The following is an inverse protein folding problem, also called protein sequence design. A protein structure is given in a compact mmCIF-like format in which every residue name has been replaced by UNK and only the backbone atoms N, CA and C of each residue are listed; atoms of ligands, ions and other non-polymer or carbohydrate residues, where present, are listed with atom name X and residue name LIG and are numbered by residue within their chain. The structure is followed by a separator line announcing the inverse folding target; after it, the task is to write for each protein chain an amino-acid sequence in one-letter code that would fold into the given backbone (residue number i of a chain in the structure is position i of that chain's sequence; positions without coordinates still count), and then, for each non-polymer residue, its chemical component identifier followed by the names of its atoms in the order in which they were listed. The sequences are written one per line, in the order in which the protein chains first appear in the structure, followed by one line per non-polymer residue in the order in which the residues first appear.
data_IF_900244794750
#
_entry.id   IF_900244794750
#
_cell.length_a   1.000
_cell.length_b   1.000
_cell.length_c   1.000
_cell.angle_alpha   90.00
_cell.angle_beta   90.00
_cell.angle_gamma   90.00
#
_symmetry.space_group_name_H-M   'P 1'
#
loop_
_entity.id
_entity.type
_entity.pdbx_description
1 polymer ?
#
# COMPACT_ATOMS: atom_id res chain seq x y z
N UNK A 1 6.12 -16.17 16.44
CA UNK A 1 5.70 -16.00 15.27
C UNK A 1 3.85 -15.08 14.95
N UNK A 2 3.82 -14.48 13.78
CA UNK A 2 2.83 -13.03 14.28
C UNK A 2 1.58 -13.13 14.18
N UNK A 3 1.09 -14.59 14.64
CA UNK A 3 0.09 -14.93 15.43
C UNK A 3 -1.57 -14.80 14.28
N UNK A 4 -2.60 -14.78 14.81
CA UNK A 4 -3.66 -14.81 14.02
C UNK A 4 -3.99 -13.22 13.73
N UNK A 5 -3.43 -12.35 14.67
CA UNK A 5 -3.61 -10.74 14.60
C UNK A 5 -2.54 -10.11 14.06
N UNK A 6 -1.76 -10.39 13.12
CA UNK A 6 -0.46 -9.74 12.89
C UNK A 6 0.19 -8.37 13.34
N UNK A 7 -1.10 -7.56 12.93
CA UNK A 7 -1.16 -6.10 13.35
C UNK A 7 -0.96 -5.93 14.97
N UNK A 8 -1.64 -6.97 15.41
CA UNK A 8 -1.45 -6.79 17.01
C UNK A 8 0.00 -6.82 17.71
N UNK A 9 0.51 -8.16 16.94
CA UNK A 9 1.86 -8.38 17.04
C UNK A 9 3.24 -7.58 16.60
N UNK A 10 3.12 -6.57 15.69
CA UNK A 10 3.67 -5.94 15.05
C UNK A 10 3.85 -4.57 15.80
N UNK A 11 2.52 -4.23 15.85
CA UNK A 11 2.44 -3.07 17.50
C UNK A 11 2.84 -3.44 18.62
N UNK A 12 2.89 -4.52 19.07
CA UNK A 12 3.54 -5.07 20.22
C UNK A 12 4.79 -5.06 20.10
N UNK A 13 5.84 -5.36 18.91
CA UNK A 13 6.81 -5.74 19.12
C UNK A 13 7.26 -4.35 18.38
N UNK A 14 6.78 -3.14 17.96
CA UNK A 14 7.22 -1.45 17.86
C UNK A 14 7.08 -1.18 18.98
N UNK A 15 6.40 -1.32 19.96
CA UNK A 15 7.06 -1.06 21.36
C UNK A 15 8.07 -1.22 22.45
N UNK A 16 8.79 -2.67 21.71
CA UNK A 16 9.99 -2.74 22.53
C UNK A 16 11.06 -2.67 21.46
N UNK A 17 11.17 -2.30 20.50
CA UNK A 17 12.41 -2.33 19.39
C UNK A 17 11.84 -0.91 18.69
N UNK A 18 10.68 0.10 18.78
CA UNK A 18 10.59 1.53 18.77
C UNK A 18 9.86 1.22 17.21
N UNK A 19 9.90 2.48 16.79
CA UNK A 19 8.20 2.97 15.91
C UNK A 19 9.00 2.53 14.24
N UNK A 20 10.33 2.52 14.02
CA UNK A 20 10.82 1.79 12.48
C UNK A 20 11.91 0.71 13.39
N UNK A 21 11.26 -0.25 12.80
CA UNK A 21 12.06 -1.92 12.73
C UNK A 21 12.59 -2.48 11.82
N UNK A 22 13.49 -3.38 11.43
CA UNK A 22 13.69 -4.39 10.62
C UNK A 22 13.07 -5.47 11.27
N UNK A 23 12.30 -6.63 10.27
CA UNK A 23 11.98 -7.85 10.37
C UNK A 23 12.19 -8.41 9.13
N UNK A 24 12.41 -10.21 8.81
CA UNK A 24 12.15 -10.49 8.00
C UNK A 24 10.97 -11.59 8.09
N UNK A 25 10.24 -11.29 7.06
CA UNK A 25 9.05 -12.27 6.77
C UNK A 25 9.51 -14.05 5.63
N UNK A 26 9.86 -14.72 6.04
CA UNK A 26 10.59 -15.81 5.32
C UNK A 26 12.00 -15.07 5.03
N UNK A 27 12.22 -15.25 3.86
CA UNK A 27 13.27 -14.23 2.88
C UNK A 27 13.03 -13.07 2.17
N UNK A 28 12.02 -12.44 3.03
CA UNK A 28 11.44 -11.30 2.41
C UNK A 28 11.88 -10.38 4.00
N UNK A 29 13.12 -8.95 3.30
CA UNK A 29 13.52 -7.86 4.60
C UNK A 29 11.78 -7.11 4.47
N UNK A 30 11.84 -6.53 5.52
CA UNK A 30 10.56 -6.00 5.45
C UNK A 30 10.97 -4.71 6.82
N UNK A 31 10.47 -3.71 6.33
CA UNK A 31 10.25 -2.31 7.48
C UNK A 31 9.06 -1.96 8.03
N UNK A 32 8.84 -2.11 9.11
CA UNK A 32 7.79 -1.73 10.08
C UNK A 32 7.56 -0.46 10.63
N UNK A 33 7.39 0.43 9.87
CA UNK A 33 6.75 1.97 9.99
C UNK A 33 5.39 1.97 11.66
N UNK A 34 5.78 2.46 12.63
CA UNK A 34 4.41 2.09 13.63
C UNK A 34 4.47 3.37 14.14
N UNK A 35 4.64 4.61 13.72
CA UNK A 35 3.93 5.89 14.17
C UNK A 35 3.51 6.58 13.04
N UNK A 36 2.65 7.74 13.39
CA UNK A 36 2.13 8.37 12.43
C UNK A 36 3.25 9.51 11.91
N UNK A 37 4.27 10.04 12.78
CA UNK A 37 5.10 11.26 12.03
C UNK A 37 5.79 10.13 10.70
N UNK A 38 6.43 9.47 11.47
CA UNK A 38 6.82 8.51 10.19
C UNK A 38 6.32 8.01 9.43
N UNK A 39 5.34 7.82 9.32
CA UNK A 39 4.26 7.20 7.94
C UNK A 39 4.21 8.20 7.23
N UNK A 40 3.53 9.65 7.89
CA UNK A 40 3.69 10.86 6.75
C UNK A 40 5.28 10.87 6.09
N UNK A 41 6.02 11.08 6.44
CA UNK A 41 7.32 10.63 5.73
C UNK A 41 7.64 9.77 4.67
N UNK A 42 6.85 8.65 4.83
CA UNK A 42 6.82 7.91 3.58
C UNK A 42 6.11 7.63 2.73
N UNK A 43 4.74 8.11 3.30
CA UNK A 43 3.46 7.78 2.73
C UNK A 43 2.86 9.28 1.65
N UNK A 44 3.76 10.80 2.45
CA UNK A 44 3.82 12.21 2.00
C UNK A 44 4.92 12.49 1.40
N UNK A 45 6.35 12.86 2.36
CA UNK A 45 6.97 13.66 2.11
C UNK A 45 7.93 12.90 0.63
N UNK A 46 8.28 11.52 0.59
CA UNK A 46 8.61 10.56 -0.36
C UNK A 46 8.07 9.98 -0.58
N UNK A 47 5.96 9.95 -0.79
CA UNK A 47 5.60 9.60 -1.69
C UNK A 47 6.40 8.89 -2.61
N UNK A 48 6.48 10.10 -3.59
CA UNK A 48 7.45 9.07 -4.75
C UNK A 48 8.45 7.64 -4.61
N UNK A 49 9.40 7.92 -4.03
CA UNK A 49 10.00 6.79 -3.79
C UNK A 49 9.43 5.38 -3.17
N UNK A 50 8.54 5.62 -2.67
CA UNK A 50 7.37 3.82 -1.82
C UNK A 50 6.01 4.14 -2.75
N UNK A 51 6.27 4.68 -4.08
CA UNK A 51 4.55 4.68 -4.55
C UNK A 51 4.81 3.09 -5.28
N UNK A 52 5.50 2.28 -5.51
CA UNK A 52 5.91 1.06 -6.07
C UNK A 52 5.47 0.31 -5.15
N UNK A 53 4.71 -0.75 -5.65
CA UNK A 53 4.21 -2.41 -4.51
C UNK A 53 5.02 -3.25 -4.58
N UNK A 54 5.73 -4.06 -3.43
CA UNK A 54 7.03 -5.26 -4.16
C UNK A 54 5.86 -6.08 -5.46
N UNK A 55 6.59 -6.67 -6.09
CA UNK A 55 6.31 -7.58 -7.15
C UNK A 55 6.41 -8.59 -6.78
N UNK A 56 5.15 -9.53 -6.14
CA UNK A 56 5.57 -10.94 -5.87
C UNK A 56 4.71 -11.47 -6.93
N UNK A 57 5.17 -13.20 -7.09
CA UNK A 57 4.77 -13.71 -8.47
C UNK A 57 2.89 -13.74 -7.93
N UNK A 58 2.43 -13.92 -7.02
CA UNK A 58 1.02 -13.79 -6.48
C UNK A 58 0.41 -12.28 -7.50
N UNK A 59 0.87 -11.37 -7.28
CA UNK A 59 0.57 -9.87 -7.90
C UNK A 59 0.62 -10.26 -9.61
N UNK A 60 1.77 -10.71 -9.78
CA UNK A 60 1.91 -11.48 -11.76
C UNK A 60 1.11 -11.98 -12.07
N UNK A 61 0.57 -13.25 -11.44
CA UNK A 61 -0.52 -14.27 -11.47
C UNK A 61 -1.83 -13.77 -11.72
N UNK A 62 -2.16 -12.88 -10.17
CA UNK A 62 -3.06 -12.09 -10.46
C UNK A 62 -4.22 -11.18 -11.03
N UNK A 63 -2.87 -10.25 -11.58
CA UNK A 63 -3.66 -9.03 -12.15
C UNK A 63 -2.61 -8.44 -13.68
N UNK A 64 -2.69 -10.23 -14.22
CA UNK A 64 -2.40 -9.90 -15.34
C UNK A 64 -0.66 -9.36 -15.97
N UNK A 65 0.32 -9.99 -14.86
CA UNK A 65 1.40 -9.21 -15.30
C UNK A 65 2.13 -8.26 -14.54
N UNK A 66 0.96 -7.82 -13.34
CA UNK A 66 1.00 -6.59 -12.56
C UNK A 66 0.76 -5.02 -13.41
N UNK A 67 -0.48 -5.24 -13.86
CA UNK A 67 -0.80 -4.37 -14.61
C UNK A 67 -1.78 -3.74 -14.82
N UNK A 68 -2.35 -4.05 -13.48
CA UNK A 68 -3.73 -3.75 -12.67
C UNK A 68 -3.12 -1.96 -11.95
N UNK A 69 -4.23 -1.53 -11.40
CA UNK A 69 -4.06 -0.15 -10.65
C UNK A 69 -3.07 -0.23 -9.17
N UNK A 70 -3.31 -1.80 -8.68
CA UNK A 70 -2.95 -1.84 -7.32
C UNK A 70 -1.59 -2.36 -7.13
N UNK A 71 -1.13 -2.68 -8.61
CA UNK A 71 0.37 -3.42 -8.53
C UNK A 71 0.92 -3.16 -9.77
N UNK A 72 0.34 -2.20 -10.25
CA UNK A 72 1.19 -1.40 -11.64
C UNK A 72 2.63 -0.50 -11.30
N UNK A 73 3.39 -0.81 -11.56
CA UNK A 73 4.39 0.06 -11.29
C UNK A 73 4.13 1.76 -11.36
N UNK A 74 4.10 2.96 -10.74
CA UNK A 74 4.16 4.49 -10.51
C UNK A 74 4.75 4.44 -12.18
N UNK A 75 4.30 5.17 -13.05
CA UNK A 75 4.93 5.89 -14.20
C UNK A 75 3.26 6.30 -14.73
N UNK A 76 3.46 6.76 -16.20
CA UNK A 76 2.55 7.48 -16.96
C UNK A 76 1.40 6.63 -17.36
N UNK A 77 1.57 5.61 -17.09
CA UNK A 77 0.64 4.68 -17.54
C UNK A 77 -0.52 4.61 -15.73
N UNK A 78 0.17 4.24 -14.72
CA UNK A 78 -1.03 4.39 -13.43
C UNK A 78 -1.29 5.80 -13.61
N UNK A 79 -0.67 7.02 -13.72
CA UNK A 79 -1.07 8.37 -13.55
C UNK A 79 -2.28 8.69 -14.17
N UNK A 80 -2.17 7.88 -15.47
CA UNK A 80 -3.48 8.29 -16.58
C UNK A 80 -4.75 7.12 -16.31
N UNK A 81 -4.39 5.97 -15.59
CA UNK A 81 -5.22 5.12 -15.03
C UNK A 81 -5.95 5.65 -13.87
N UNK A 82 -4.97 6.25 -12.75
CA UNK A 82 -5.82 6.77 -11.32
C UNK A 82 -6.67 8.15 -11.68
N UNK A 83 -6.20 9.02 -12.55
CA UNK A 83 -7.04 9.96 -13.11
C UNK A 83 -8.34 9.87 -13.50
N UNK A 84 -8.32 8.61 -14.65
CA UNK A 84 -9.63 8.20 -15.23
C UNK A 84 -10.60 7.69 -13.91
N UNK A 85 -10.23 6.95 -12.95
CA UNK A 85 -10.73 6.37 -11.83
C UNK A 85 -10.83 7.41 -10.69
N UNK A 86 -10.66 8.64 -10.74
CA UNK A 86 -10.78 9.32 -9.69
C UNK A 86 -12.06 10.24 -10.13
N UNK A 87 -12.19 10.37 -11.63
CA UNK A 87 -13.05 11.02 -12.37
C UNK A 87 -13.79 11.13 -12.89
N UNK A 88 -14.18 9.43 -13.27
CA UNK A 88 -15.33 8.91 -13.57
C UNK A 88 -16.11 8.12 -12.44
N UNK A 89 -15.03 7.22 -11.52
CA UNK A 89 -15.31 6.13 -10.80
C UNK A 89 -15.99 6.57 -9.42
N UNK A 90 -15.08 7.16 -8.80
CA UNK A 90 -14.68 7.83 -7.48
C UNK A 90 -15.08 9.19 -7.05
N UNK A 91 -15.28 10.02 -8.30
CA UNK A 91 -15.48 11.36 -7.88
C UNK A 91 -17.22 11.80 -6.79
N UNK A 92 -17.21 12.80 -6.48
CA UNK A 92 -18.70 12.72 -5.21
C UNK A 92 -19.90 12.58 -6.10
N UNK A 93 -19.78 12.96 -7.47
CA UNK A 93 -20.92 12.86 -8.03
C UNK A 93 -21.53 11.38 -8.25
N UNK A 94 -20.95 10.76 -8.64
CA UNK A 94 -20.65 9.23 -8.82
C UNK A 94 -20.92 8.66 -8.06
N UNK A 95 -20.52 8.67 -6.72
CA UNK A 95 -20.53 8.30 -5.20
C UNK A 95 -21.79 8.76 -4.98
N UNK A 96 -22.66 9.82 -4.98
CA UNK A 96 -23.75 9.99 -4.66
C UNK A 96 -24.78 9.28 -5.60
N UNK A 97 -24.29 9.26 -7.34
CA UNK A 97 -25.64 8.56 -7.98
C UNK A 97 -25.84 6.80 -7.70
N UNK A 98 -24.40 6.49 -7.24
CA UNK A 98 -24.37 5.15 -6.79
C UNK A 98 -24.88 4.87 -5.61
N UNK A 99 -24.96 5.67 -4.23
CA UNK A 99 -25.64 5.42 -2.70
C UNK A 99 -26.93 5.28 -2.51
N UNK A 100 -27.58 5.45 -3.84
CA UNK A 100 -28.93 5.37 -3.84
C UNK A 100 -29.45 4.43 -4.41
N UNK A 101 -28.66 3.29 -4.91
CA UNK A 101 -28.70 1.41 -5.42
C UNK A 101 -28.80 1.11 -3.85
#
# INVERSE_FOLDING_TARGET
MLGSLPHRSLQHLAKRYGSIMSIHLGNVPVIVVSSPKVAELFLKTHDHNFANWPKTKVSQCMTYGAKDLAFVEYGPYWRHVWKFCTTELICPSKVRAFALL
#
